data_IF_490228400275
#
_entry.id   IF_490228400275
#
_cell.length_a   1.000
_cell.length_b   1.000
_cell.length_c   1.000
_cell.angle_alpha   90.00
_cell.angle_beta   90.00
_cell.angle_gamma   90.00
#
_symmetry.space_group_name_H-M   'P 1'
#
loop_
_entity.id
_entity.type
_entity.pdbx_description
1 polymer ?
#
# COMPACT_ATOMS: atom_id res chain seq x y z
N UNK A 1 -18.25 9.08 -6.80
CA UNK A 1 -17.42 8.80 -7.09
C UNK A 1 -16.23 8.18 -6.89
N UNK A 2 -15.31 7.75 -7.50
CA UNK A 2 -14.49 6.51 -7.42
C UNK A 2 -13.49 7.12 -6.48
N UNK A 3 -12.85 6.02 -5.56
CA UNK A 3 -11.68 6.50 -4.62
C UNK A 3 -10.56 5.98 -5.11
N UNK A 4 -9.60 7.51 -5.31
CA UNK A 4 -8.20 7.21 -5.76
C UNK A 4 -7.08 5.93 -4.83
N UNK A 5 -6.66 5.27 -5.02
CA UNK A 5 -6.32 3.71 -4.54
C UNK A 5 -4.83 3.83 -4.90
N UNK A 6 -3.81 4.34 -4.40
CA UNK A 6 -2.43 3.77 -5.15
C UNK A 6 -2.21 2.40 -4.72
N UNK A 7 -1.88 1.61 -5.01
CA UNK A 7 -0.62 -0.16 -4.50
C UNK A 7 1.00 -0.16 -5.06
N UNK A 8 1.87 0.14 -4.01
CA UNK A 8 2.77 0.08 -4.05
C UNK A 8 3.35 -1.83 -3.77
N UNK A 9 3.76 -1.85 -4.74
CA UNK A 9 4.37 -3.59 -4.83
C UNK A 9 5.28 -3.63 -5.28
N UNK A 10 6.44 -4.45 -5.36
CA UNK A 10 7.46 -5.09 -6.77
C UNK A 10 7.12 -5.95 -7.29
N UNK A 11 6.17 -7.31 -6.82
CA UNK A 11 5.30 -7.93 -7.39
C UNK A 11 4.00 -7.38 -8.32
N UNK A 12 4.34 -7.77 -9.83
CA UNK A 12 3.43 -7.36 -10.46
C UNK A 12 2.38 -7.81 -10.54
N UNK A 13 2.48 -9.46 -10.12
CA UNK A 13 1.15 -10.32 -9.76
C UNK A 13 0.38 -9.83 -9.17
N UNK A 14 1.10 -9.19 -7.46
CA UNK A 14 -0.11 -8.70 -6.84
C UNK A 14 -0.79 -7.64 -6.94
N UNK A 15 -0.01 -6.61 -7.32
CA UNK A 15 -0.32 -5.62 -8.35
C UNK A 15 -1.64 -5.62 -9.16
N UNK A 16 -1.40 -6.56 -9.81
CA UNK A 16 -2.48 -6.49 -11.01
C UNK A 16 -4.07 -7.26 -10.02
N UNK A 17 -3.63 -8.16 -9.24
CA UNK A 17 -4.64 -8.81 -8.60
C UNK A 17 -5.35 -7.61 -7.90
N UNK A 18 -4.53 -6.67 -7.16
CA UNK A 18 -5.22 -5.68 -5.60
C UNK A 18 -5.94 -4.85 -6.84
N UNK A 19 -5.58 -4.40 -7.89
CA UNK A 19 -6.12 -3.29 -9.25
C UNK A 19 -6.96 -3.92 -9.12
N UNK A 20 -7.27 -4.92 -9.63
CA UNK A 20 -8.51 -5.84 -10.12
C UNK A 20 -9.81 -5.68 -9.33
N UNK A 21 -9.33 -6.88 -7.80
CA UNK A 21 -10.09 -6.42 -6.63
C UNK A 21 -10.72 -5.21 -6.39
N UNK A 22 -10.34 -3.97 -6.25
CA UNK A 22 -10.69 -2.75 -6.41
C UNK A 22 -11.34 -2.19 -7.27
N UNK A 23 -10.90 -2.22 -8.69
CA UNK A 23 -11.47 -1.75 -9.69
C UNK A 23 -12.96 -2.75 -9.65
N UNK A 24 -13.56 -4.06 -9.16
CA UNK A 24 -14.62 -4.09 -9.47
C UNK A 24 -15.47 -4.26 -8.52
N UNK A 25 -15.17 -3.64 -7.13
CA UNK A 25 -15.92 -2.51 -6.16
C UNK A 25 -15.69 -0.96 -6.44
N UNK A 26 -15.47 -0.50 -7.62
CA UNK A 26 -15.79 0.97 -8.17
C UNK A 26 -14.63 1.46 -7.97
N UNK A 27 -13.81 1.35 -7.16
CA UNK A 27 -12.68 2.60 -6.80
C UNK A 27 -11.37 2.68 -8.24
N UNK A 28 -10.40 3.22 -8.15
CA UNK A 28 -10.00 3.82 -9.10
C UNK A 28 -8.74 3.55 -8.84
N UNK A 29 -7.85 2.82 -9.20
CA UNK A 29 -6.37 1.85 -8.98
C UNK A 29 -5.39 2.38 -9.77
N UNK A 30 -4.25 2.79 -8.98
CA UNK A 30 -2.92 3.37 -9.36
C UNK A 30 -1.88 2.05 -8.96
N UNK A 31 -0.66 2.08 -9.66
CA UNK A 31 0.17 1.31 -9.07
C UNK A 31 1.77 1.54 -9.14
N UNK A 32 2.37 1.29 -8.47
CA UNK A 32 3.95 1.78 -8.53
C UNK A 32 4.45 0.32 -7.94
N UNK A 33 5.88 0.56 -8.60
CA UNK A 33 6.77 -0.72 -8.76
C UNK A 33 7.78 -0.79 -7.27
N UNK A 34 7.61 0.64 -6.78
CA UNK A 34 9.24 0.80 -5.76
C UNK A 34 8.84 2.11 -5.40
N UNK A 35 9.34 2.47 -4.56
CA UNK A 35 9.26 3.78 -3.80
C UNK A 35 9.67 4.65 -4.47
N UNK A 36 10.15 5.15 -5.51
CA UNK A 36 10.50 6.05 -6.30
C UNK A 36 9.45 6.13 -7.14
N UNK A 37 8.83 5.27 -7.90
CA UNK A 37 7.49 5.11 -8.58
C UNK A 37 6.25 5.94 -8.10
N UNK A 38 6.47 5.28 -6.58
CA UNK A 38 5.03 5.73 -5.62
C UNK A 38 5.47 7.22 -4.89
N UNK A 39 6.57 7.40 -5.22
CA UNK A 39 6.46 8.95 -4.76
C UNK A 39 6.15 9.86 -5.76
N UNK A 40 6.65 9.70 -6.99
CA UNK A 40 6.07 10.22 -8.39
C UNK A 40 4.63 10.38 -8.38
N UNK A 41 4.31 9.13 -8.30
CA UNK A 41 2.83 9.14 -8.37
C UNK A 41 1.97 9.72 -7.81
N UNK A 42 1.81 9.69 -6.32
CA UNK A 42 1.81 10.89 -5.02
C UNK A 42 1.86 12.06 -5.59
N UNK A 43 3.30 12.69 -6.21
CA UNK A 43 3.04 13.94 -6.41
C UNK A 43 2.38 14.57 -7.61
N UNK A 44 2.08 13.65 -8.39
CA UNK A 44 1.08 13.72 -9.84
C UNK A 44 -0.41 13.76 -9.34
N UNK A 45 -0.66 12.98 -8.52
CA UNK A 45 -2.11 13.26 -7.75
C UNK A 45 -2.04 12.50 -6.11
N UNK A 46 -2.71 13.24 -5.10
CA UNK A 46 -2.34 12.51 -4.24
C UNK A 46 -3.37 11.39 -4.09
N UNK A 47 -3.38 10.41 -3.51
CA UNK A 47 -4.15 8.62 -3.40
C UNK A 47 -4.76 9.37 -2.30
N UNK A 48 -6.32 8.89 -1.90
CA UNK A 48 -7.23 8.72 -1.27
C UNK A 48 -6.89 7.42 0.17
N UNK A 49 -6.21 6.26 -0.42
CA UNK A 49 -5.33 5.77 0.64
C UNK A 49 -4.14 4.86 -0.63
N UNK A 50 -3.77 4.29 0.32
CA UNK A 50 -2.42 3.31 -0.21
C UNK A 50 -2.16 2.00 0.55
N UNK A 51 -2.18 1.35 -0.44
CA UNK A 51 -1.81 0.02 0.02
C UNK A 51 -0.13 -0.39 -0.29
N UNK A 52 0.34 -0.53 0.89
CA UNK A 52 2.19 -0.20 0.52
C UNK A 52 3.02 -1.63 1.34
N UNK A 53 3.63 -2.21 0.05
CA UNK A 53 3.96 -3.69 0.40
C UNK A 53 5.29 -3.41 1.47
N UNK A 54 5.67 -4.39 2.40
CA UNK A 54 6.58 -4.31 3.69
C UNK A 54 8.24 -4.38 3.01
N UNK A 55 8.36 -5.26 2.24
CA UNK A 55 9.51 -5.75 1.26
C UNK A 55 9.41 -5.75 0.14
N UNK A 56 10.09 -4.89 -0.43
CA UNK A 56 10.20 -4.21 -1.65
C UNK A 56 11.34 -4.33 -2.52
N UNK A 57 11.97 -5.26 -2.92
CA UNK A 57 12.91 -5.81 -3.56
C UNK A 57 13.28 -5.03 -4.79
N UNK A 58 14.82 -3.91 -4.65
CA UNK A 58 14.94 -3.29 -5.32
C UNK A 58 14.75 -1.78 -5.70
N UNK A 59 13.74 -1.63 -4.36
CA UNK A 59 13.27 -0.59 -4.00
C UNK A 59 14.32 0.59 -3.69
N UNK A 60 14.81 1.78 -3.33
CA UNK A 60 15.59 2.56 -2.73
C UNK A 60 15.21 2.75 -1.24
N UNK A 61 13.72 2.66 -0.83
CA UNK A 61 13.07 2.40 0.06
C UNK A 61 12.51 1.52 0.31
N UNK A 62 13.00 0.72 1.38
CA UNK A 62 11.69 -0.35 1.72
C UNK A 62 10.75 0.38 2.11
N UNK A 63 9.21 -0.53 2.58
CA UNK A 63 7.73 -0.79 2.83
C UNK A 63 7.68 0.25 4.08
N UNK A 64 8.40 0.23 5.14
CA UNK A 64 8.70 0.80 6.56
C UNK A 64 9.05 2.72 6.41
N UNK A 65 10.10 2.57 5.68
CA UNK A 65 10.93 3.12 5.25
C UNK A 65 10.06 4.47 4.25
N UNK A 66 9.54 3.61 3.48
CA UNK A 66 8.68 4.63 2.88
C UNK A 66 7.52 4.95 3.57
N UNK A 67 6.95 4.28 4.61
CA UNK A 67 5.47 4.51 5.48
C UNK A 67 6.21 6.09 6.37
N UNK A 68 7.76 6.09 6.79
CA UNK A 68 7.76 7.03 7.72
C UNK A 68 7.70 8.52 6.45
N UNK A 69 8.21 8.18 5.35
CA UNK A 69 8.21 9.15 4.53
C UNK A 69 6.84 9.93 4.02
N UNK A 70 6.24 9.03 3.97
CA UNK A 70 4.27 9.97 3.62
C UNK A 70 4.24 9.66 5.34
N UNK A 71 4.14 9.18 6.07
CA UNK A 71 3.45 10.10 7.89
C UNK A 71 4.49 11.50 7.65
N UNK A 72 5.33 12.01 7.28
CA UNK A 72 5.92 13.16 7.32
C UNK A 72 5.45 14.17 6.65
N UNK A 73 4.99 13.76 5.11
CA UNK A 73 5.06 14.38 3.70
C UNK A 73 3.14 14.43 3.64
N UNK A 74 2.77 13.67 4.14
CA UNK A 74 1.34 13.42 3.59
C UNK A 74 0.62 13.05 4.76
N UNK A 75 0.45 12.91 5.98
CA UNK A 75 0.05 12.16 7.52
C UNK A 75 -1.60 12.06 7.28
N UNK A 76 -2.25 13.13 6.45
CA UNK A 76 -3.67 12.76 6.20
C UNK A 76 -3.99 11.86 5.40
N UNK A 77 -3.00 10.88 4.38
CA UNK A 77 -3.30 9.71 3.82
C UNK A 77 -3.24 8.36 4.28
N UNK A 78 -4.19 7.80 4.69
CA UNK A 78 -4.31 7.06 5.38
C UNK A 78 -3.22 5.50 4.54
N UNK A 79 -2.43 4.55 5.20
CA UNK A 79 -1.75 3.89 5.17
C UNK A 79 -2.27 2.54 5.34
N UNK A 80 -2.18 1.17 4.37
CA UNK A 80 -2.48 -0.03 4.79
C UNK A 80 -1.31 -0.82 4.05
N UNK A 81 -0.23 -1.29 5.26
CA UNK A 81 0.59 -2.11 5.04
C UNK A 81 0.31 -3.90 4.75
N UNK A 82 0.86 -4.42 3.59
CA UNK A 82 0.90 -5.24 3.32
C UNK A 82 2.29 -6.16 3.48
N UNK A 83 1.69 -7.65 4.15
CA UNK A 83 3.04 -8.17 4.42
C UNK A 83 3.09 -9.87 4.07
N UNK A 84 3.88 -10.56 3.07
CA UNK A 84 3.90 -11.72 3.20
C UNK A 84 4.58 -12.41 4.65
N UNK A 85 4.11 -13.63 4.94
CA UNK A 85 4.35 -14.46 6.14
C UNK A 85 4.38 -14.05 7.60
N UNK A 86 3.65 -13.78 8.55
CA UNK A 86 3.87 -13.92 9.62
C UNK A 86 4.88 -13.35 10.28
N UNK A 87 5.00 -12.31 9.86
CA UNK A 87 5.93 -11.40 10.95
C UNK A 87 5.27 -10.60 11.85
N UNK A 88 4.62 -11.01 12.83
CA UNK A 88 4.16 -9.89 13.60
C UNK A 88 4.48 -8.58 14.29
N UNK A 89 5.78 -8.79 14.59
CA UNK A 89 6.72 -7.56 14.46
C UNK A 89 7.00 -6.56 13.82
N UNK A 90 6.75 -6.72 12.93
CA UNK A 90 7.34 -6.39 11.70
C UNK A 90 5.67 -5.05 11.11
N UNK A 91 4.50 -6.02 11.60
CA UNK A 91 3.27 -5.87 11.59
C UNK A 91 2.57 -4.51 12.68
N UNK A 92 3.51 -4.60 13.89
CA UNK A 92 3.27 -3.97 14.97
C UNK A 92 4.33 -2.88 14.59
N UNK A 93 5.72 -2.76 14.30
CA UNK A 93 6.20 -1.57 14.16
C UNK A 93 5.60 -0.28 13.11
N UNK A 94 4.87 -1.50 12.46
CA UNK A 94 3.88 -0.57 11.18
C UNK A 94 2.84 0.31 11.44
N UNK A 95 2.26 -0.64 12.14
CA UNK A 95 1.17 0.41 13.07
C UNK A 95 1.56 1.40 13.98
N UNK A 96 2.41 1.36 14.59
CA UNK A 96 3.64 2.01 15.88
C UNK A 96 3.49 3.46 14.88
N UNK A 97 4.04 3.09 13.24
CA UNK A 97 4.35 4.41 12.67
C UNK A 97 3.64 5.24 11.84
N UNK A 98 2.48 4.45 12.82
CA UNK A 98 0.85 5.26 11.79
C UNK A 98 0.26 4.73 10.71
N UNK A 99 0.51 3.54 10.29
CA UNK A 99 -0.02 2.68 9.27
C UNK A 99 -1.16 3.04 9.86
N UNK A 100 -2.58 2.55 9.08
CA UNK A 100 -4.00 2.56 9.40
C UNK A 100 -4.09 0.88 9.77
N UNK A 101 -3.89 0.19 8.51
CA UNK A 101 -4.16 -0.95 9.29
C UNK A 101 -3.04 -2.06 8.57
N UNK A 102 -3.33 -3.44 8.19
CA UNK A 102 -2.16 -4.46 7.66
C UNK A 102 -2.81 -5.75 7.61
N UNK A 103 -2.75 -5.79 6.62
CA UNK A 103 -3.26 -7.28 6.06
C UNK A 103 -2.21 -8.06 5.52
N UNK A 104 -2.19 -9.09 5.87
CA UNK A 104 -0.93 -10.51 5.65
C UNK A 104 -1.49 -10.96 4.32
N UNK A 105 -0.10 -11.61 3.29
CA UNK A 105 -0.15 -12.45 2.29
C UNK A 105 -0.45 -13.59 2.82
N UNK A 106 -0.73 -14.72 2.14
CA UNK A 106 -2.06 -14.61 0.85
C UNK A 106 -3.21 -14.36 1.66
N UNK A 107 -3.70 -12.80 0.69
CA UNK A 107 -5.18 -12.06 1.87
C UNK A 107 -6.28 -12.84 0.79
N UNK A 108 -7.35 -12.53 1.27
CA UNK A 108 -8.45 -12.80 0.78
C UNK A 108 -9.42 -11.35 0.06
N UNK A 109 -10.24 -11.39 -0.98
CA UNK A 109 -10.28 -10.21 -1.34
C UNK A 109 -11.45 -9.58 -0.20
N UNK A 110 -12.12 -10.59 0.21
CA UNK A 110 -13.33 -9.74 1.35
C UNK A 110 -12.22 -8.98 2.08
N UNK A 111 -10.93 -9.22 3.11
CA UNK A 111 -10.41 -8.52 3.50
C UNK A 111 -9.51 -7.51 2.97
N UNK A 112 -9.63 -7.44 1.57
CA UNK A 112 -8.92 -5.82 1.01
C UNK A 112 -10.43 -5.08 0.74
N UNK A 113 -11.14 -5.87 0.33
CA UNK A 113 -12.47 -4.76 0.25
C UNK A 113 -13.12 -4.46 1.68
N UNK A 114 -12.92 -4.68 2.72
CA UNK A 114 -13.54 -4.20 3.96
C UNK A 114 -12.65 -3.21 4.71
N UNK A 115 -11.41 -2.84 3.89
CA UNK A 115 -10.25 -1.93 4.55
C UNK A 115 -10.27 -0.74 3.41
N UNK A 116 -10.58 -1.19 2.23
CA UNK A 116 -10.31 0.06 1.23
C UNK A 116 -12.05 0.72 1.35
#
# INVERSE_FOLDING_TARGET
MATDILIVDDEADIRELVAGILQDEGHGARTAKDSDDALAAIEKRRPQLIFLDIWMQGSRLDGLQLLDVLKAEHPEVPVVMISGHGNIETAVAAIRKGSYDFIEKPFKADRLVLVA
#
